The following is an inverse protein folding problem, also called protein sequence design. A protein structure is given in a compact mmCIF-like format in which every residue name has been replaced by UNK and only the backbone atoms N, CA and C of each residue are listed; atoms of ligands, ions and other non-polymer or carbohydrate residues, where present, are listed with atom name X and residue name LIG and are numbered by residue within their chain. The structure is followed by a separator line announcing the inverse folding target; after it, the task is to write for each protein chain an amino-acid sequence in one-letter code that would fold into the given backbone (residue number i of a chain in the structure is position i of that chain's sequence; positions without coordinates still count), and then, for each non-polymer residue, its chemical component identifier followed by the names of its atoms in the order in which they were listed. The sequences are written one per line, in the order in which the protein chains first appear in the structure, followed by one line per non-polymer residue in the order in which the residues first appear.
data_IF_894668399843
#
_entry.id   IF_894668399843
#
_cell.length_a   1.000
_cell.length_b   1.000
_cell.length_c   1.000
_cell.angle_alpha   90.00
_cell.angle_beta   90.00
_cell.angle_gamma   90.00
#
_symmetry.space_group_name_H-M   'P 1'
#
loop_
_entity.id
_entity.type
_entity.pdbx_description
1 polymer ?
#
# COMPACT_ATOMS: atom_id res chain seq x y z
N UNK A 1 -20.47 32.36 2.44
CA UNK A 1 -21.48 32.82 1.30
C UNK A 1 -22.83 32.91 1.95
N UNK A 2 -23.19 32.47 3.05
CA UNK A 2 -24.77 33.14 3.38
C UNK A 2 -24.02 34.67 3.97
N UNK A 3 -23.27 34.65 4.45
CA UNK A 3 -23.26 36.20 5.07
C UNK A 3 -23.04 37.82 3.83
N UNK A 4 -22.91 36.92 2.91
CA UNK A 4 -22.82 38.38 1.65
C UNK A 4 -24.00 38.25 1.03
N UNK A 5 -24.86 37.71 1.12
CA UNK A 5 -26.52 37.66 0.69
C UNK A 5 -27.64 38.43 1.44
N UNK A 6 -26.86 38.00 2.97
CA UNK A 6 -27.73 39.09 3.88
C UNK A 6 -27.57 40.17 4.09
N UNK A 7 -26.22 41.17 3.87
CA UNK A 7 -25.72 42.43 3.62
C UNK A 7 -26.38 43.08 2.61
N UNK A 8 -26.70 42.53 1.32
CA UNK A 8 -26.97 42.93 -0.05
C UNK A 8 -28.19 43.33 0.00
N UNK A 9 -29.16 42.29 0.78
CA UNK A 9 -30.61 42.59 1.12
C UNK A 9 -31.05 43.60 2.66
N UNK A 10 -29.79 43.88 2.97
CA UNK A 10 -29.97 44.73 4.10
C UNK A 10 -29.98 46.23 3.68
N UNK A 11 -29.03 46.62 2.44
CA UNK A 11 -29.35 47.57 1.98
C UNK A 11 -30.40 47.95 1.24
N UNK A 12 -31.10 47.31 1.07
CA UNK A 12 -31.96 47.78 0.13
C UNK A 12 -33.60 47.79 0.82
N UNK A 13 -33.74 48.49 2.19
CA UNK A 13 -34.70 48.11 2.97
C UNK A 13 -34.59 49.57 3.44
N UNK A 14 -33.81 50.56 3.16
CA UNK A 14 -33.43 52.26 3.73
C UNK A 14 -33.77 52.80 2.56
N UNK A 15 -33.92 53.05 1.31
CA UNK A 15 -34.19 53.68 0.18
C UNK A 15 -35.74 53.81 -0.60
N UNK A 16 -36.73 54.34 0.07
CA UNK A 16 -37.61 55.21 -0.45
C UNK A 16 -37.44 56.00 -1.13
N UNK A 17 -37.42 55.93 -2.73
CA UNK A 17 -37.27 56.86 -3.85
C UNK A 17 -37.34 56.22 -5.44
N UNK A 18 -38.11 56.50 -6.29
CA UNK A 18 -38.02 56.57 -7.62
C UNK A 18 -38.15 55.16 -8.75
N UNK A 19 -39.29 54.71 -9.06
CA UNK A 19 -39.22 53.92 -9.76
C UNK A 19 -38.13 53.53 -10.72
N UNK A 20 -37.14 54.34 -11.19
CA UNK A 20 -36.13 54.19 -11.85
C UNK A 20 -35.31 53.44 -11.29
N UNK A 21 -35.32 53.62 -9.83
CA UNK A 21 -33.51 53.28 -8.71
C UNK A 21 -34.38 51.77 -8.77
N UNK A 22 -35.55 51.78 -8.44
CA UNK A 22 -36.28 50.27 -8.34
C UNK A 22 -35.76 49.50 -9.68
N UNK A 23 -35.90 49.70 -11.01
CA UNK A 23 -35.87 49.01 -12.34
C UNK A 23 -34.32 48.56 -12.47
N UNK A 24 -33.16 49.47 -12.47
CA UNK A 24 -31.34 49.65 -11.88
C UNK A 24 -31.53 48.35 -10.88
N UNK A 25 -31.49 48.19 -9.77
CA UNK A 25 -31.19 47.72 -8.80
C UNK A 25 -31.69 46.11 -9.45
N UNK A 26 -33.40 45.88 -9.50
CA UNK A 26 -33.46 44.43 -10.10
C UNK A 26 -32.76 43.76 -11.41
N UNK A 27 -32.30 44.82 -12.15
CA UNK A 27 -31.72 44.64 -13.32
C UNK A 27 -30.51 43.87 -12.44
N UNK A 28 -29.04 44.34 -12.01
CA UNK A 28 -28.32 43.94 -11.20
C UNK A 28 -28.61 42.93 -10.51
N UNK A 29 -29.83 42.77 -9.89
CA UNK A 29 -29.91 41.63 -9.29
C UNK A 29 -30.36 40.25 -9.65
N UNK A 30 -31.38 40.57 -10.98
CA UNK A 30 -30.82 39.47 -11.78
C UNK A 30 -29.77 39.01 -12.47
N UNK A 31 -28.99 39.88 -13.30
CA UNK A 31 -27.39 39.95 -13.80
C UNK A 31 -26.35 39.17 -12.62
N UNK A 32 -26.78 39.33 -11.44
CA UNK A 32 -25.87 38.75 -10.15
C UNK A 32 -26.42 37.50 -10.25
N UNK A 33 -27.62 37.07 -10.06
CA UNK A 33 -27.93 36.02 -10.09
C UNK A 33 -28.10 34.65 -11.62
N UNK A 34 -27.93 35.19 -12.67
CA UNK A 34 -27.21 34.72 -13.38
C UNK A 34 -25.82 34.14 -13.61
N UNK A 35 -24.97 35.60 -12.82
CA UNK A 35 -23.54 35.35 -12.98
C UNK A 35 -23.34 34.15 -12.25
N UNK A 36 -24.03 34.13 -10.89
CA UNK A 36 -23.92 33.03 -9.50
C UNK A 36 -24.33 31.52 -9.99
N UNK A 37 -25.39 31.60 -11.38
CA UNK A 37 -26.13 30.12 -11.44
C UNK A 37 -25.02 29.48 -12.02
N UNK A 38 -24.48 30.52 -13.00
CA UNK A 38 -23.40 29.93 -14.40
C UNK A 38 -21.98 29.79 -13.32
N UNK A 39 -21.66 30.65 -12.58
CA UNK A 39 -20.47 29.88 -12.02
C UNK A 39 -20.84 28.83 -11.14
N UNK A 40 -21.68 28.26 -9.93
CA UNK A 40 -22.25 26.99 -9.20
C UNK A 40 -22.31 25.90 -10.33
N UNK A 41 -22.63 26.07 -11.54
CA UNK A 41 -23.16 24.97 -12.98
C UNK A 41 -22.03 24.93 -13.25
N UNK A 42 -21.17 25.79 -13.56
CA UNK A 42 -19.40 25.42 -14.00
C UNK A 42 -18.73 24.50 -13.19
N UNK A 43 -18.76 24.67 -11.58
CA UNK A 43 -18.14 24.35 -10.15
C UNK A 43 -18.80 22.89 -10.03
N UNK A 44 -20.39 22.32 -10.29
CA UNK A 44 -20.51 21.19 -10.24
C UNK A 44 -20.07 20.57 -11.44
N UNK A 45 -20.14 21.21 -12.79
CA UNK A 45 -19.70 19.90 -13.70
C UNK A 45 -18.94 19.85 -13.37
N UNK A 46 -17.65 20.47 -13.27
CA UNK A 46 -16.06 20.51 -13.21
C UNK A 46 -15.80 19.09 -11.81
N UNK A 47 -16.79 19.43 -11.23
CA UNK A 47 -16.93 18.25 -9.95
C UNK A 47 -17.36 17.17 -10.04
N UNK A 48 -18.28 16.97 -10.92
CA UNK A 48 -18.63 15.76 -11.36
C UNK A 48 -17.73 14.73 -12.42
N UNK A 49 -17.06 15.83 -13.38
CA UNK A 49 -16.20 15.02 -14.46
C UNK A 49 -14.70 15.03 -13.60
N UNK A 50 -14.34 15.50 -12.48
CA UNK A 50 -13.33 14.92 -11.58
C UNK A 50 -13.95 13.70 -11.00
N UNK A 51 -15.10 13.97 -10.23
CA UNK A 51 -15.71 12.09 -9.42
C UNK A 51 -15.68 11.18 -10.63
N UNK A 52 -15.98 11.15 -11.58
CA UNK A 52 -16.30 10.84 -12.80
C UNK A 52 -15.16 10.26 -13.48
N UNK A 53 -13.70 10.97 -13.38
CA UNK A 53 -12.84 10.89 -14.03
C UNK A 53 -11.88 9.38 -12.72
N UNK A 54 -12.48 9.81 -11.46
CA UNK A 54 -11.55 9.64 -10.45
C UNK A 54 -12.17 8.27 -10.30
N UNK A 55 -13.26 8.34 -10.14
CA UNK A 55 -14.67 6.65 -10.35
C UNK A 55 -13.82 5.53 -11.18
N UNK A 56 -13.84 6.26 -12.40
CA UNK A 56 -13.16 5.39 -14.04
C UNK A 56 -11.67 5.36 -13.57
N UNK A 57 -10.76 5.86 -13.02
CA UNK A 57 -9.24 5.00 -13.15
C UNK A 57 -9.81 4.45 -11.88
N UNK A 58 -10.71 4.50 -10.59
CA UNK A 58 -10.60 3.35 -9.68
C UNK A 58 -10.83 2.22 -10.09
N UNK A 59 -12.11 2.55 -10.90
CA UNK A 59 -12.85 1.44 -11.78
C UNK A 59 -12.08 0.47 -12.92
N UNK A 60 -11.28 1.66 -13.50
CA UNK A 60 -9.98 0.55 -14.68
C UNK A 60 -9.08 -0.27 -13.69
N UNK A 61 -8.62 -0.05 -12.52
CA UNK A 61 -7.79 -0.32 -11.42
C UNK A 61 -8.06 -0.80 -10.98
N UNK A 62 -9.55 -1.69 -10.28
CA UNK A 62 -10.16 -2.66 -9.68
C UNK A 62 -10.36 -3.58 -10.35
N UNK A 63 -10.87 -3.58 -12.02
CA UNK A 63 -11.16 -4.52 -13.11
C UNK A 63 -9.77 -5.53 -13.39
N UNK A 64 -8.93 -4.55 -13.13
CA UNK A 64 -7.25 -5.49 -13.66
C UNK A 64 -6.70 -6.35 -12.38
N UNK A 65 -7.79 -7.00 -11.94
CA UNK A 65 -7.21 -8.57 -11.23
C UNK A 65 -6.67 -9.63 -11.68
N UNK A 66 -5.35 -9.26 -11.67
CA UNK A 66 -4.39 -9.60 -12.31
C UNK A 66 -4.50 -11.50 -11.16
N UNK A 67 -4.61 -12.74 -11.79
CA UNK A 67 -4.54 -13.76 -10.55
C UNK A 67 -3.68 -14.82 -11.77
N UNK A 68 -2.99 -15.86 -10.20
CA UNK A 68 -2.66 -16.98 -10.54
C UNK A 68 -3.11 -18.20 -10.10
N UNK A 69 -3.13 -18.94 -10.42
CA UNK A 69 -3.78 -20.46 -9.70
C UNK A 69 -2.90 -21.48 -9.84
N UNK A 70 -2.20 -22.56 -8.85
CA UNK A 70 -0.88 -23.12 -8.65
C UNK A 70 -2.03 -24.01 -7.67
N UNK A 71 -2.15 -25.48 -8.55
CA UNK A 71 -2.82 -26.31 -7.85
C UNK A 71 -4.55 -25.78 -7.01
N UNK A 72 -4.31 -25.86 -5.92
CA UNK A 72 -5.99 -25.39 -5.07
C UNK A 72 -5.53 -24.12 -4.18
N UNK A 73 -4.60 -23.20 -4.41
CA UNK A 73 -4.10 -22.03 -4.04
C UNK A 73 -4.29 -20.95 -5.21
N UNK A 74 -4.59 -19.68 -5.04
CA UNK A 74 -5.20 -18.53 -5.80
C UNK A 74 -3.84 -17.46 -4.75
N UNK A 75 -3.62 -16.96 -6.10
CA UNK A 75 -2.78 -15.35 -5.76
C UNK A 75 -3.16 -14.55 -6.73
N UNK A 76 -3.64 -13.28 -6.33
CA UNK A 76 -4.18 -12.14 -7.11
C UNK A 76 -3.20 -11.25 -6.38
N UNK A 77 -2.72 -10.17 -7.34
CA UNK A 77 -2.00 -8.31 -7.33
C UNK A 77 -3.11 -7.59 -8.43
N UNK A 78 -2.96 -6.61 -7.14
CA UNK A 78 -3.73 -4.90 -8.11
C UNK A 78 -2.72 -3.55 -7.70
N UNK A 79 -2.82 -3.43 -8.25
CA UNK A 79 -2.09 -1.95 -7.68
C UNK A 79 -0.84 -1.25 -9.23
N UNK A 80 -0.31 -0.36 -8.70
CA UNK A 80 0.23 0.41 -9.68
C UNK A 80 1.64 1.09 -9.18
N UNK A 81 2.35 0.56 -8.58
CA UNK A 81 3.30 0.84 -7.62
C UNK A 81 4.70 0.18 -8.85
N UNK A 82 5.53 0.83 -9.60
CA UNK A 82 6.07 0.29 -10.60
C UNK A 82 7.77 1.42 -10.70
N UNK A 83 9.21 1.06 -11.26
CA UNK A 83 10.17 1.29 -10.94
C UNK A 83 10.14 2.62 -12.17
N UNK A 84 9.23 2.26 -13.48
CA UNK A 84 9.72 3.81 -14.07
C UNK A 84 8.86 4.97 -14.08
N UNK A 85 7.77 4.42 -13.06
CA UNK A 85 7.39 6.10 -12.58
C UNK A 85 6.58 5.88 -11.38
N UNK A 86 7.35 7.34 -10.75
CA UNK A 86 6.91 7.52 -9.28
C UNK A 86 5.11 7.66 -9.21
N UNK A 87 4.86 7.44 -8.52
CA UNK A 87 3.16 7.80 -7.86
C UNK A 87 2.51 8.52 -6.79
N UNK A 88 2.30 9.43 -6.36
CA UNK A 88 2.40 10.15 -5.22
C UNK A 88 1.09 8.72 -4.29
N UNK A 89 0.22 8.80 -4.56
CA UNK A 89 -0.09 7.60 -3.93
C UNK A 89 -0.35 6.33 -4.69
N UNK A 90 0.54 5.74 -5.08
CA UNK A 90 0.83 4.33 -5.28
C UNK A 90 0.54 3.44 -4.65
N UNK A 91 0.21 2.16 -4.51
CA UNK A 91 -0.45 1.41 -4.04
C UNK A 91 -0.19 -0.20 -4.44
N UNK A 92 -0.58 -1.43 -3.90
CA UNK A 92 -0.05 -2.20 -3.87
C UNK A 92 -0.69 -3.33 -3.14
N UNK A 93 -1.72 -4.69 -3.49
CA UNK A 93 -2.62 -5.17 -2.40
C UNK A 93 -2.16 -6.80 -3.52
N UNK A 94 -1.93 -7.29 -2.56
CA UNK A 94 -1.40 -9.14 -2.66
C UNK A 94 -2.09 -9.84 -2.15
N UNK A 95 -3.34 -10.42 -2.67
CA UNK A 95 -3.51 -11.37 -2.06
C UNK A 95 -3.75 -12.88 -1.84
N UNK A 96 -3.78 -14.03 -1.31
CA UNK A 96 -3.36 -15.26 -1.69
C UNK A 96 -4.01 -16.48 -0.38
N UNK A 97 -4.77 -17.17 -0.96
CA UNK A 97 -6.19 -18.36 -0.61
C UNK A 97 -4.73 -19.00 0.55
N UNK A 98 -3.60 -19.49 0.41
CA UNK A 98 -2.44 -19.90 1.34
C UNK A 98 -0.73 -19.63 0.98
N UNK A 99 -0.15 -19.71 2.14
CA UNK A 99 1.12 -19.38 2.01
C UNK A 99 1.93 -20.91 0.49
N UNK A 100 2.76 -20.69 0.11
CA UNK A 100 3.27 -21.49 -1.11
C UNK A 100 3.49 -22.54 -0.25
N UNK A 101 3.16 -24.19 -0.36
CA UNK A 101 3.74 -24.94 0.18
C UNK A 101 4.90 -26.02 0.06
N UNK A 102 5.93 -25.79 -1.08
CA UNK A 102 7.39 -26.02 -1.30
C UNK A 102 7.66 -24.69 -2.05
N UNK A 103 9.12 -24.93 -2.52
CA UNK A 103 9.99 -24.29 -3.20
C UNK A 103 9.42 -24.44 -4.74
N UNK A 104 8.99 -25.04 -5.24
CA UNK A 104 8.86 -24.90 -6.36
C UNK A 104 7.49 -24.19 -6.48
N UNK A 105 6.09 -24.20 -6.18
CA UNK A 105 5.52 -23.23 -6.00
C UNK A 105 5.94 -21.78 -5.86
N UNK A 106 6.41 -21.57 -5.06
CA UNK A 106 7.16 -20.05 -4.11
C UNK A 106 7.87 -20.04 -5.85
N UNK A 107 8.60 -20.66 -6.26
CA UNK A 107 9.50 -20.32 -7.41
C UNK A 107 8.62 -19.79 -8.99
N UNK A 108 7.67 -20.70 -8.82
CA UNK A 108 6.42 -20.40 -9.89
C UNK A 108 5.55 -19.01 -9.89
N UNK A 109 5.72 -18.84 -8.20
CA UNK A 109 4.89 -17.61 -8.08
C UNK A 109 4.99 -16.47 -8.10
N UNK A 110 6.82 -16.33 -7.85
CA UNK A 110 7.33 -15.52 -8.07
C UNK A 110 7.88 -15.10 -10.09
N UNK A 111 8.42 -16.15 -10.40
CA UNK A 111 8.68 -15.77 -11.61
C UNK A 111 7.95 -15.87 -12.62
N UNK A 112 6.43 -16.19 -12.60
CA UNK A 112 5.61 -16.19 -13.68
C UNK A 112 4.30 -15.26 -13.30
N UNK A 113 4.16 -14.59 -11.84
CA UNK A 113 3.52 -13.41 -11.77
C UNK A 113 3.91 -12.43 -10.52
N UNK A 114 4.31 -12.54 -9.41
CA UNK A 114 4.23 -11.39 -8.81
C UNK A 114 5.73 -11.04 -8.54
N UNK A 115 6.62 -11.69 -8.66
CA UNK A 115 8.21 -10.95 -9.08
C UNK A 115 8.31 -9.87 -10.46
N UNK A 116 7.50 -10.15 -11.19
CA UNK A 116 7.00 -9.14 -12.64
C UNK A 116 6.51 -7.87 -12.11
N UNK A 117 6.36 -7.50 -10.42
CA UNK A 117 5.59 -6.00 -9.99
C UNK A 117 6.72 -5.77 -9.16
N UNK A 118 6.74 -4.49 -8.53
CA UNK A 118 7.42 -3.99 -7.64
C UNK A 118 6.43 -4.43 -6.49
N UNK A 119 5.47 -4.40 -6.31
CA UNK A 119 4.78 -4.55 -4.84
C UNK A 119 4.63 -6.05 -4.88
N UNK A 120 4.48 -6.76 -5.79
CA UNK A 120 4.41 -8.24 -5.66
C UNK A 120 5.44 -9.27 -5.16
N UNK A 121 6.37 -8.79 -5.76
CA UNK A 121 8.08 -8.72 -4.98
C UNK A 121 8.38 -8.55 -3.66
N UNK A 122 7.55 -7.37 -3.07
CA UNK A 122 7.82 -6.97 -1.66
C UNK A 122 6.78 -8.29 -0.91
N UNK A 123 6.06 -8.41 -1.65
CA UNK A 123 4.54 -9.12 -0.66
C UNK A 123 5.28 -10.53 -0.80
N UNK A 124 5.92 -10.94 -1.41
CA UNK A 124 6.91 -12.49 -1.39
C UNK A 124 7.67 -12.34 0.05
N UNK A 125 7.99 -11.67 0.15
CA UNK A 125 9.71 -11.39 1.34
C UNK A 125 8.70 -11.91 2.60
N UNK A 126 7.14 -11.56 3.31
CA UNK A 126 6.47 -12.20 4.00
C UNK A 126 6.33 -13.60 4.00
N UNK A 127 6.17 -13.91 3.16
CA UNK A 127 5.97 -15.90 2.51
C UNK A 127 6.98 -16.42 2.48
N UNK A 128 8.07 -15.66 2.08
CA UNK A 128 9.72 -16.21 2.43
C UNK A 128 10.20 -16.59 3.46
N UNK A 129 9.73 -15.26 4.25
CA UNK A 129 10.24 -15.60 6.48
C UNK A 129 8.94 -16.88 6.46
N UNK A 130 7.89 -16.78 6.16
CA UNK A 130 7.05 -18.16 6.66
C UNK A 130 7.22 -19.63 6.18
N UNK A 131 8.05 -19.45 4.89
CA UNK A 131 8.78 -20.62 4.34
C UNK A 131 9.67 -20.96 5.41
N UNK A 132 10.46 -20.23 5.63
CA UNK A 132 12.01 -20.47 6.77
C UNK A 132 11.48 -20.89 7.72
N UNK A 133 10.35 -20.14 8.48
CA UNK A 133 9.86 -20.63 9.62
C UNK A 133 9.21 -21.91 10.05
N UNK A 134 8.78 -22.42 8.86
CA UNK A 134 8.52 -23.95 8.57
C UNK A 134 9.21 -24.87 8.07
N UNK A 135 10.59 -24.67 7.17
CA UNK A 135 11.74 -25.50 6.82
C UNK A 135 12.38 -24.18 6.71
N UNK A 136 13.56 -24.29 7.19
CA UNK A 136 14.76 -23.49 7.18
C UNK A 136 15.38 -23.64 5.73
N UNK A 137 15.33 -24.95 5.23
CA UNK A 137 16.33 -25.33 4.03
C UNK A 137 15.20 -24.33 2.97
N UNK A 138 14.31 -25.08 2.66
CA UNK A 138 13.14 -24.46 1.81
C UNK A 138 13.17 -23.12 1.46
N UNK A 139 12.86 -22.56 3.28
CA UNK A 139 12.50 -21.06 3.11
C UNK A 139 14.05 -20.25 2.99
N UNK A 140 14.97 -20.93 3.13
CA UNK A 140 16.59 -20.20 2.90
C UNK A 140 16.60 -19.87 1.00
N UNK A 141 16.06 -21.00 0.40
CA UNK A 141 16.31 -21.39 -1.09
C UNK A 141 15.23 -20.16 -1.85
N UNK A 142 13.83 -19.92 -0.85
CA UNK A 142 13.05 -18.82 -1.50
C UNK A 142 14.00 -17.51 -1.35
N UNK A 143 14.05 -17.56 -0.06
CA UNK A 143 15.10 -16.13 0.26
C UNK A 143 16.39 -15.99 -1.09
N UNK A 144 17.26 -16.83 -1.21
CA UNK A 144 18.11 -16.84 -2.03
C UNK A 144 17.45 -16.13 -3.23
N UNK A 145 16.36 -17.05 -3.87
CA UNK A 145 15.90 -16.78 -5.03
C UNK A 145 15.21 -15.00 -5.30
N UNK A 146 14.68 -14.80 -4.27
CA UNK A 146 13.84 -13.42 -4.24
C UNK A 146 14.93 -12.22 -3.90
N UNK A 147 15.84 -12.27 -3.04
CA UNK A 147 16.32 -11.30 -2.83
C UNK A 147 17.68 -11.09 -3.58
N UNK A 148 18.33 -9.91 -3.60
CA UNK A 148 19.54 -9.38 -4.32
C UNK A 148 20.82 -9.92 -3.62
N UNK A 149 21.11 -10.81 -4.41
CA UNK A 149 22.60 -11.85 -3.87
C UNK A 149 23.61 -11.02 -2.59
N UNK A 150 23.85 -9.52 -2.76
CA UNK A 150 24.66 -9.35 -1.68
C UNK A 150 24.28 -9.25 -0.49
N UNK A 151 23.25 -9.67 -0.18
CA UNK A 151 22.58 -9.21 0.70
C UNK A 151 21.19 -10.50 1.44
N UNK A 152 21.73 -11.96 0.69
CA UNK A 152 21.23 -12.88 1.06
C UNK A 152 21.44 -13.19 2.54
N UNK A 153 22.91 -13.15 2.73
CA UNK A 153 23.31 -13.69 4.32
C UNK A 153 22.79 -12.89 5.18
N UNK A 154 22.79 -11.75 5.10
CA UNK A 154 22.72 -10.30 6.30
C UNK A 154 21.16 -11.22 6.64
N UNK A 155 20.15 -11.25 5.92
CA UNK A 155 18.67 -11.28 5.87
C UNK A 155 18.21 -12.68 6.67
N UNK A 156 19.30 -13.16 5.93
CA UNK A 156 18.95 -14.88 6.69
C UNK A 156 19.53 -14.82 7.87
N UNK A 157 20.26 -14.54 7.92
CA UNK A 157 21.70 -14.25 9.81
C UNK A 157 20.02 -13.82 10.83
N UNK A 158 19.89 -12.32 10.45
CA UNK A 158 18.77 -11.74 11.03
C UNK A 158 17.55 -12.37 11.71
N UNK A 159 17.16 -13.20 10.63
CA UNK A 159 15.61 -13.93 10.15
C UNK A 159 15.79 -15.36 11.43
N UNK A 160 17.06 -15.65 11.14
CA UNK A 160 17.56 -16.85 12.03
C UNK A 160 17.37 -16.05 13.67
N UNK A 161 17.98 -15.46 13.70
CA UNK A 161 18.39 -14.71 15.03
C UNK A 161 17.17 -14.55 15.69
N UNK A 162 15.51 -13.78 15.10
CA UNK A 162 14.36 -13.68 15.50
C UNK A 162 13.38 -14.30 15.73
N UNK A 163 13.70 -15.75 14.66
CA UNK A 163 13.02 -16.27 14.91
C UNK A 163 13.72 -17.52 16.08
N UNK A 164 14.82 -17.06 16.67
CA UNK A 164 15.15 -18.40 17.58
C UNK A 164 15.65 -19.51 17.21
N UNK A 165 16.41 -19.97 18.05
CA UNK A 165 17.58 -21.34 17.43
C UNK A 165 16.65 -23.05 17.42
N UNK A 166 15.50 -22.86 17.69
CA UNK A 166 14.70 -23.92 18.17
C UNK A 166 13.02 -23.80 17.82
N UNK A 167 12.45 -24.93 17.32
CA UNK A 167 10.57 -24.43 17.71
C UNK A 167 10.41 -24.29 18.90
N UNK A 168 10.96 -24.45 20.16
CA UNK A 168 10.31 -24.59 20.90
C UNK A 168 11.48 -22.97 22.24
N UNK A 169 11.55 -21.73 21.46
CA UNK A 169 12.40 -20.72 22.41
C UNK A 169 11.15 -19.61 22.08
N UNK A 170 11.27 -19.83 23.16
CA UNK A 170 9.89 -18.58 23.83
C UNK A 170 10.54 -17.25 23.42
N UNK A 171 11.51 -16.62 23.17
CA UNK A 171 11.87 -15.49 22.74
C UNK A 171 12.32 -15.58 21.37
N UNK A 172 11.73 -16.36 20.34
CA UNK A 172 11.78 -16.57 19.52
C UNK A 172 10.06 -15.73 18.47
N UNK A 173 10.15 -14.84 17.32
CA UNK A 173 9.54 -14.74 17.02
C UNK A 173 9.30 -15.22 15.86
N UNK A 174 8.95 -15.97 16.08
CA UNK A 174 8.10 -16.70 14.71
C UNK A 174 7.07 -16.63 13.87
N UNK A 175 5.93 -15.58 14.71
CA UNK A 175 4.57 -14.60 13.88
C UNK A 175 5.39 -13.49 13.37
N UNK A 176 6.11 -13.72 13.40
CA UNK A 176 6.95 -11.83 12.43
C UNK A 176 6.50 -11.80 10.80
N UNK A 177 6.42 -12.98 10.34
CA UNK A 177 5.78 -12.62 9.12
C UNK A 177 4.43 -12.85 9.31
N UNK A 178 3.56 -13.43 10.11
CA UNK A 178 1.99 -12.95 10.07
C UNK A 178 1.93 -11.53 10.12
N UNK A 179 2.64 -10.81 11.18
CA UNK A 179 2.60 -9.40 11.63
C UNK A 179 2.69 -8.50 10.21
N UNK A 180 2.68 -8.69 9.16
CA UNK A 180 3.05 -8.33 7.99
C UNK A 180 1.38 -8.53 6.93
N UNK A 181 0.83 -8.92 7.75
CA UNK A 181 -1.04 -9.13 7.13
C UNK A 181 -1.84 -8.71 7.46
N UNK A 182 -2.64 -8.53 6.36
CA UNK A 182 -3.90 -7.93 7.39
C UNK A 182 -4.61 -8.19 8.21
N UNK A 183 -4.89 -7.71 9.49
CA UNK A 183 -5.78 -7.99 10.45
C UNK A 183 -5.13 -8.97 11.54
N UNK A 184 -3.24 -8.94 11.42
CA UNK A 184 -2.82 -9.71 12.15
C UNK A 184 -2.38 -8.52 12.73
N UNK A 185 -2.57 -8.68 14.64
CA UNK A 185 -2.34 -7.98 15.71
C UNK A 185 -1.64 -8.53 16.71
N UNK A 186 -1.02 -7.81 17.91
CA UNK A 186 -0.82 -8.41 19.09
C UNK A 186 -1.72 -9.23 19.82
N UNK A 187 -2.97 -8.41 19.67
CA UNK A 187 -4.08 -8.92 20.92
C UNK A 187 -4.98 -9.88 19.63
N UNK A 188 -4.68 -9.91 18.79
CA UNK A 188 -5.13 -11.71 18.03
C UNK A 188 -4.11 -12.66 18.07
N UNK A 189 -3.00 -12.57 18.47
CA UNK A 189 -2.35 -13.53 18.42
C UNK A 189 -1.56 -13.45 17.00
N UNK A 190 -1.48 -12.17 16.34
CA UNK A 190 -0.90 -12.68 14.97
C UNK A 190 -1.80 -13.13 13.76
N UNK A 191 -3.40 -13.60 14.27
CA UNK A 191 -4.12 -14.24 13.39
C UNK A 191 -4.53 -13.04 12.17
N UNK A 192 -3.99 -13.15 11.18
CA UNK A 192 -4.98 -12.58 10.36
C UNK A 192 -5.99 -12.96 9.51
N UNK A 193 -6.54 -11.91 8.92
CA UNK A 193 -7.64 -12.40 7.93
C UNK A 193 -7.38 -13.41 6.74
N UNK A 194 -8.48 -13.79 6.16
CA UNK A 194 -8.90 -14.53 5.15
C UNK A 194 -9.14 -13.83 4.04
N UNK A 195 -9.25 -14.15 2.78
CA UNK A 195 -7.70 -14.81 2.19
C UNK A 195 -6.58 -13.44 2.62
N UNK A 196 -5.46 -14.03 2.93
CA UNK A 196 -4.17 -13.16 3.27
C UNK A 196 -4.13 -12.57 2.40
N UNK A 197 -3.71 -11.38 2.99
CA UNK A 197 -3.71 -9.61 2.47
C UNK A 197 -2.14 -8.90 2.66
N UNK A 198 -1.44 -8.52 1.95
CA UNK A 198 -0.42 -7.87 2.21
C UNK A 198 -0.61 -6.32 1.28
N UNK A 199 -0.93 -5.43 2.46
CA UNK A 199 -1.23 -4.01 1.82
C UNK A 199 -0.50 -3.11 1.57
N UNK A 200 -0.15 -2.73 0.74
CA UNK A 200 1.62 -1.83 0.59
C UNK A 200 1.24 -0.50 -0.13
N UNK A 201 1.89 0.99 0.49
CA UNK A 201 1.62 2.21 -0.38
C UNK A 201 3.32 2.74 -0.74
N UNK A 202 2.66 3.23 -1.91
CA UNK A 202 4.28 4.05 -2.00
C UNK A 202 5.24 5.05 -1.28
N UNK A 203 6.51 5.02 -1.18
CA UNK A 203 6.65 5.83 0.28
C UNK A 203 6.61 7.45 -0.62
N UNK A 204 5.87 8.03 0.41
CA UNK A 204 5.88 9.77 -0.19
C UNK A 204 6.82 10.41 0.11
N UNK A 205 7.90 10.09 1.14
CA UNK A 205 8.85 11.02 1.48
C UNK A 205 9.88 10.94 0.41
N UNK A 206 9.88 9.67 -0.48
CA UNK A 206 11.41 9.22 -1.02
C UNK A 206 10.96 9.02 -2.67
N UNK A 207 11.13 10.56 -3.35
CA UNK A 207 10.41 10.37 -5.01
C UNK A 207 11.82 9.15 -5.73
N UNK A 208 11.70 8.33 -5.21
CA UNK A 208 13.21 7.59 -5.46
C UNK A 208 13.27 6.16 -6.19
N UNK A 209 12.95 6.74 -7.82
CA UNK A 209 13.97 5.50 -8.16
C UNK A 209 15.32 6.10 -7.73
N UNK A 210 16.34 5.24 -6.88
CA UNK A 210 17.44 5.42 -6.79
C UNK A 210 18.19 4.40 -8.08
N UNK A 211 18.52 5.18 -8.77
CA UNK A 211 19.59 4.68 -9.40
C UNK A 211 21.01 4.28 -9.09
N UNK A 212 20.95 3.12 -8.14
CA UNK A 212 22.29 2.43 -7.76
C UNK A 212 23.12 1.85 -9.08
N UNK A 213 24.31 2.91 -9.14
CA UNK A 213 25.19 2.90 -10.22
C UNK A 213 25.18 1.35 -10.70
N UNK A 214 25.06 0.93 -11.87
CA UNK A 214 24.88 -0.11 -12.95
C UNK A 214 24.11 -1.40 -12.34
N UNK A 215 23.45 -1.24 -11.10
CA UNK A 215 22.23 -2.50 -10.54
C UNK A 215 21.16 -2.35 -10.82
N UNK A 216 20.74 -1.22 -11.10
CA UNK A 216 18.99 -0.96 -11.61
C UNK A 216 18.53 0.20 -10.45
N UNK A 217 17.52 0.07 -10.36
CA UNK A 217 16.53 1.24 -10.35
C UNK A 217 15.60 0.21 -8.54
N UNK A 218 15.99 1.25 -7.75
CA UNK A 218 15.13 0.78 -6.49
C UNK A 218 13.84 1.68 -6.29
N UNK A 219 13.08 1.23 -5.62
CA UNK A 219 11.80 1.01 -5.74
C UNK A 219 11.29 0.85 -4.15
N UNK A 220 10.92 2.49 -3.31
CA UNK A 220 10.49 2.20 -1.90
C UNK A 220 8.80 2.12 -1.75
N UNK A 221 8.65 1.07 -1.09
CA UNK A 221 7.49 0.03 -0.56
C UNK A 221 7.31 0.43 0.82
N UNK A 222 5.96 0.77 1.48
CA UNK A 222 5.44 0.42 2.60
C UNK A 222 4.39 -0.42 2.54
N UNK A 223 5.30 -1.52 3.30
CA UNK A 223 4.26 -2.70 3.85
C UNK A 223 3.38 -2.31 5.13
N UNK A 224 1.85 -2.44 4.80
CA UNK A 224 1.18 -2.10 6.11
C UNK A 224 0.83 -3.09 7.23
N UNK A 225 1.22 -3.16 8.58
CA UNK A 225 1.34 -4.22 9.10
C UNK A 225 1.28 -4.10 10.58
N UNK A 226 0.57 -4.73 11.40
CA UNK A 226 -0.54 -4.73 12.41
C UNK A 226 0.40 -4.60 13.84
N UNK A 227 2.03 -5.05 13.41
CA UNK A 227 2.68 -6.18 14.72
C UNK A 227 3.93 -5.14 15.41
N UNK A 228 3.47 -3.45 15.15
CA UNK A 228 4.60 -1.64 15.23
C UNK A 228 3.54 -0.81 15.50
N UNK A 229 4.31 0.01 16.66
CA UNK A 229 3.55 1.57 16.70
C UNK A 229 3.43 2.64 15.30
N UNK A 230 4.56 1.88 14.25
CA UNK A 230 4.50 2.85 13.12
C UNK A 230 3.98 1.34 12.25
N UNK A 231 2.63 1.44 11.84
CA UNK A 231 2.22 0.50 10.89
C UNK A 231 2.82 0.28 9.06
N UNK A 232 3.85 1.24 9.02
CA UNK A 232 4.44 1.40 7.39
C UNK A 232 5.92 0.44 7.76
N UNK A 233 6.29 -0.59 7.27
CA UNK A 233 7.72 -1.02 6.94
C UNK A 233 8.24 -1.11 5.73
N UNK A 234 8.90 -0.37 5.92
CA UNK A 234 9.84 0.02 4.70
C UNK A 234 10.12 -1.94 3.93
N UNK A 235 9.90 -1.66 2.45
CA UNK A 235 10.63 -2.39 2.08
C UNK A 235 11.15 -1.60 0.50
N UNK A 236 12.59 -2.35 0.32
CA UNK A 236 13.42 -1.65 -1.28
C UNK A 236 13.62 -2.66 -2.05
N UNK A 237 12.57 -2.75 -3.46
CA UNK A 237 12.72 -3.68 -4.14
C UNK A 237 13.87 -3.09 -5.27
N UNK A 238 14.58 -3.89 -5.90
CA UNK A 238 15.33 -3.67 -7.21
C UNK A 238 14.80 -4.12 -8.09
N UNK A 239 14.72 -3.46 -9.33
CA UNK A 239 14.79 -4.31 -10.97
C UNK A 239 16.05 -3.90 -11.63
N UNK A 240 16.52 -4.31 -12.06
CA UNK A 240 17.92 -4.33 -12.45
C UNK A 240 17.65 -4.17 -13.88
N UNK A 241 18.47 -4.29 -14.70
CA UNK A 241 18.62 -3.55 -16.58
C UNK A 241 18.75 -5.16 -17.00
N UNK A 242 17.00 -4.94 -17.90
CA UNK A 242 17.43 -6.05 -18.70
C UNK A 242 16.55 -7.66 -18.02
N UNK A 243 16.50 -7.38 -16.62
CA UNK A 243 15.80 -8.28 -16.18
C UNK A 243 14.17 -7.75 -15.92
N UNK A 244 13.54 -8.91 -16.06
CA UNK A 244 12.01 -8.98 -15.79
C UNK A 244 11.11 -8.73 -14.41
N UNK A 245 11.87 -9.66 -13.58
CA UNK A 245 11.60 -9.39 -12.47
C UNK A 245 12.18 -8.55 -11.26
N UNK A 246 11.61 -8.24 -10.07
CA UNK A 246 12.02 -7.63 -9.38
C UNK A 246 12.46 -8.15 -8.15
N UNK A 247 13.45 -7.91 -7.52
CA UNK A 247 14.21 -8.64 -6.09
C UNK A 247 13.85 -7.84 -5.17
N UNK A 248 13.83 -8.24 -3.80
CA UNK A 248 14.20 -7.78 -2.88
C UNK A 248 15.39 -7.32 -2.54
N UNK A 249 15.62 -5.60 -2.48
CA UNK A 249 17.03 -5.12 -1.80
C UNK A 249 17.39 -5.12 -0.26
N UNK A 250 16.54 -4.77 -0.07
CA UNK A 250 16.66 -4.03 1.16
C UNK A 250 15.29 -4.33 2.37
N UNK A 251 14.77 -5.47 3.74
CA UNK A 251 13.63 -4.78 4.11
C UNK A 251 14.22 -4.68 5.81
N UNK A 252 14.51 -4.44 6.32
CA UNK A 252 15.34 -4.49 7.75
C UNK A 252 14.34 -4.16 8.66
N UNK A 253 13.09 -3.42 8.34
CA UNK A 253 12.05 -3.34 9.10
C UNK A 253 10.91 -4.42 9.32
N UNK A 254 10.74 -4.94 8.43
CA UNK A 254 10.06 -6.37 8.03
C UNK A 254 10.78 -7.45 9.61
N UNK A 255 11.86 -7.52 9.47
CA UNK A 255 12.42 -8.91 10.67
C UNK A 255 13.24 -7.80 11.85
N UNK A 256 13.12 -6.22 11.93
CA UNK A 256 12.84 -6.29 13.03
C UNK A 256 11.79 -6.49 14.08
N UNK A 257 11.89 -6.79 15.57
CA UNK A 257 11.35 -7.71 16.19
C UNK A 257 9.97 -6.99 16.06
N UNK A 258 8.50 -7.47 16.28
CA UNK A 258 7.34 -6.69 16.16
C UNK A 258 6.98 -7.12 17.92
N UNK A 259 6.21 -6.16 18.07
CA UNK A 259 5.08 -6.52 19.66
C UNK A 259 4.98 -7.77 20.14
N UNK A 260 5.13 -7.82 21.41
CA UNK A 260 4.74 -9.70 21.82
C UNK A 260 3.29 -9.83 22.31
N UNK A 261 2.88 -10.92 21.38
CA UNK A 261 1.49 -11.31 21.86
C UNK A 261 1.10 -10.93 22.91
N UNK A 262 -0.11 -10.11 23.12
CA UNK A 262 -0.83 -9.85 24.20
C UNK A 262 -1.34 -11.24 25.51
N UNK A 263 -0.69 -10.68 26.53
CA UNK A 263 -0.99 -11.74 27.64
C UNK A 263 0.20 -13.34 27.74
N UNK A 264 0.95 -13.41 26.74
CA UNK A 264 1.59 -13.89 26.40
C UNK A 264 3.51 -14.47 27.57
N UNK A 265 3.58 -12.63 27.79
CA UNK A 265 4.64 -12.28 28.77
C UNK A 265 4.20 -12.18 29.95
N UNK A 266 4.93 -13.53 30.55
CA UNK A 266 4.83 -13.12 32.28
C UNK A 266 5.98 -11.77 32.58
N UNK A 267 5.63 -10.78 32.67
CA UNK A 267 7.16 -9.78 33.28
C UNK A 267 7.61 -10.20 34.27
N UNK A 268 9.07 -9.84 34.41
CA UNK A 268 9.83 -9.74 35.88
C UNK A 268 8.50 -9.16 36.75
N UNK A 269 7.95 -10.49 37.25
CA UNK A 269 7.07 -10.31 39.06
C UNK A 269 8.01 -9.68 39.84
#
# INVERSE_FOLDING_TARGET
MKTIITTVLLAATCMTADAQIGKVLNKVIRQTEEVVNEAVNKVTESAENIANVAEKEVRDVLNDEDSLIYGDHKYSKQGNIAADKYRRNGFGIVTFTNIPSNYEEFKAVYTEFLGKTAYGAAAMMPMAMEMYARDREVGRQCIELLCYPSNVNSVISIIKEKFGSNPNDSYGQRYLPAASLKGATPENAYQPERPYTVEMEASVNQHQELKITGSGTVVYIYIMAGGWDTHQRSVEVIKQPGKDLYQVFNCPSLYTGCKQIVGTWAGLE
#
